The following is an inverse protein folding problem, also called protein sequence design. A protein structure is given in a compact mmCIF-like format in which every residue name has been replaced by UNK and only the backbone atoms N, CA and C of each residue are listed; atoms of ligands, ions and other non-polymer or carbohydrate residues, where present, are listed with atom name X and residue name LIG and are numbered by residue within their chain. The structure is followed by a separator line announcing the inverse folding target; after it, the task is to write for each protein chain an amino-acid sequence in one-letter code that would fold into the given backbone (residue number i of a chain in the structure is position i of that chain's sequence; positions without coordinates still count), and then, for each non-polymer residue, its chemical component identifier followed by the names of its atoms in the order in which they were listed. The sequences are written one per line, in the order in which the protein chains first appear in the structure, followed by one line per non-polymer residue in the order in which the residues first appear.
data_IF_528723798954
#
_entry.id   IF_528723798954
#
_cell.length_a   1.000
_cell.length_b   1.000
_cell.length_c   1.000
_cell.angle_alpha   90.00
_cell.angle_beta   90.00
_cell.angle_gamma   90.00
#
_symmetry.space_group_name_H-M   'P 1'
#
loop_
_entity.id
_entity.type
_entity.pdbx_description
1 polymer ?
#
# COMPACT_ATOMS: atom_id res chain seq x y z
N UNK A 1 -51.14 60.45 -33.76
CA UNK A 1 -50.07 60.30 -31.91
C UNK A 1 -49.95 58.72 -31.68
N UNK A 2 -48.98 58.43 -32.44
CA UNK A 2 -48.81 56.74 -32.97
C UNK A 2 -48.63 56.23 -31.50
N UNK A 3 -49.42 55.74 -31.32
CA UNK A 3 -48.64 55.15 -29.46
C UNK A 3 -47.55 53.94 -29.57
N UNK A 4 -46.91 53.77 -28.72
CA UNK A 4 -45.52 52.72 -28.89
C UNK A 4 -46.27 51.32 -28.85
N UNK A 5 -47.21 51.46 -28.00
CA UNK A 5 -48.18 50.26 -28.08
C UNK A 5 -48.52 49.67 -29.44
N UNK A 6 -48.99 50.56 -30.60
CA UNK A 6 -49.08 50.20 -31.73
C UNK A 6 -48.13 50.30 -32.94
N UNK A 7 -47.10 51.00 -32.95
CA UNK A 7 -46.09 50.72 -33.64
C UNK A 7 -45.48 49.26 -33.19
N UNK A 8 -45.39 48.55 -31.45
CA UNK A 8 -44.69 47.70 -31.20
C UNK A 8 -44.87 46.81 -31.84
N UNK A 9 -46.91 46.31 -31.79
CA UNK A 9 -47.72 45.28 -32.14
C UNK A 9 -47.31 45.31 -33.78
N UNK A 10 -46.80 46.27 -33.82
CA UNK A 10 -47.08 45.99 -35.96
C UNK A 10 -45.79 45.81 -36.34
N UNK A 11 -44.70 46.31 -35.57
CA UNK A 11 -43.58 45.66 -36.05
C UNK A 11 -43.09 44.06 -35.49
N UNK A 12 -43.31 44.23 -33.88
CA UNK A 12 -42.77 42.52 -33.50
C UNK A 12 -44.38 41.31 -33.48
N UNK A 13 -45.26 42.25 -33.91
CA UNK A 13 -46.58 41.34 -33.86
C UNK A 13 -47.27 41.12 -32.38
N UNK A 14 -46.49 41.66 -30.90
CA UNK A 14 -47.17 41.26 -29.74
C UNK A 14 -46.96 42.66 -29.12
N UNK A 15 -47.66 42.72 -27.97
CA UNK A 15 -47.97 43.47 -26.89
C UNK A 15 -46.64 44.08 -26.33
N UNK A 16 -45.60 45.33 -25.93
CA UNK A 16 -44.82 45.24 -25.10
C UNK A 16 -45.21 45.42 -23.75
N UNK A 17 -44.21 44.79 -23.05
CA UNK A 17 -44.19 44.20 -21.49
C UNK A 17 -43.83 46.13 -20.85
N UNK A 18 -44.63 45.90 -19.79
CA UNK A 18 -44.58 47.34 -19.17
C UNK A 18 -43.00 48.28 -18.49
N UNK A 19 -42.51 46.96 -18.00
CA UNK A 19 -40.75 47.15 -18.11
C UNK A 19 -39.96 47.27 -19.70
N UNK A 20 -40.76 46.65 -20.65
CA UNK A 20 -39.88 47.12 -22.12
C UNK A 20 -40.58 48.92 -22.49
N UNK A 21 -41.80 49.04 -21.86
CA UNK A 21 -42.15 50.58 -22.23
C UNK A 21 -41.81 51.56 -21.66
N UNK A 22 -41.08 51.04 -20.13
CA UNK A 22 -40.44 52.48 -19.19
C UNK A 22 -38.88 52.36 -20.34
N UNK A 23 -38.36 51.42 -20.51
CA UNK A 23 -36.74 51.66 -20.80
C UNK A 23 -37.07 52.17 -22.28
N UNK A 24 -37.90 51.81 -23.03
CA UNK A 24 -38.18 52.18 -24.48
C UNK A 24 -38.35 54.37 -24.12
N UNK A 25 -39.11 54.30 -23.65
CA UNK A 25 -39.63 55.61 -23.04
C UNK A 25 -38.53 56.45 -22.77
N UNK A 26 -37.48 55.46 -21.59
CA UNK A 26 -36.27 56.22 -21.29
C UNK A 26 -35.20 55.94 -22.37
N UNK A 27 -34.92 55.39 -23.22
CA UNK A 27 -34.03 55.45 -24.08
C UNK A 27 -34.56 56.96 -25.34
N UNK A 28 -35.68 56.84 -25.82
CA UNK A 28 -36.10 57.64 -26.13
C UNK A 28 -36.28 59.37 -26.03
N UNK A 29 -36.43 59.48 -24.54
CA UNK A 29 -36.03 60.49 -24.00
C UNK A 29 -34.22 61.30 -23.49
N UNK A 30 -33.65 59.87 -23.84
CA UNK A 30 -32.20 60.12 -23.59
C UNK A 30 -31.76 60.57 -24.96
N UNK A 31 -32.01 60.18 -26.18
CA UNK A 31 -31.75 60.34 -27.37
C UNK A 31 -32.61 61.64 -28.22
N UNK A 32 -33.78 62.15 -27.62
CA UNK A 32 -34.59 63.29 -28.18
C UNK A 32 -35.21 62.59 -29.20
N UNK A 33 -35.86 61.56 -29.84
CA UNK A 33 -36.41 61.12 -30.80
C UNK A 33 -37.37 61.46 -31.01
N UNK A 34 -37.83 61.50 -32.62
CA UNK A 34 -39.32 61.68 -32.71
C UNK A 34 -39.59 60.45 -32.66
N UNK A 35 -41.59 60.41 -32.77
CA UNK A 35 -42.47 58.98 -33.14
C UNK A 35 -42.30 58.59 -33.93
N UNK A 36 -41.81 59.35 -35.35
CA UNK A 36 -41.96 58.98 -36.96
C UNK A 36 -40.30 58.75 -37.55
N UNK A 37 -39.82 58.64 -36.74
CA UNK A 37 -38.23 58.07 -37.06
C UNK A 37 -38.01 56.91 -37.22
N UNK A 38 -36.73 56.25 -37.88
CA UNK A 38 -37.16 55.10 -38.18
C UNK A 38 -35.59 54.63 -37.62
N UNK A 39 -34.78 54.83 -36.87
CA UNK A 39 -34.30 54.80 -35.59
C UNK A 39 -34.90 54.28 -34.34
N UNK A 40 -36.39 54.71 -34.01
CA UNK A 40 -37.29 54.39 -33.71
C UNK A 40 -37.89 52.99 -33.28
N UNK A 41 -37.74 52.22 -34.90
CA UNK A 41 -37.75 50.94 -34.92
C UNK A 41 -37.27 50.25 -34.65
N UNK A 42 -35.88 50.64 -35.17
CA UNK A 42 -34.57 49.48 -34.80
C UNK A 42 -34.36 49.71 -33.25
N UNK A 43 -34.76 50.77 -32.31
CA UNK A 43 -34.56 50.40 -30.27
C UNK A 43 -35.31 49.58 -30.31
N UNK A 44 -36.97 49.78 -31.22
CA UNK A 44 -38.10 48.38 -30.54
C UNK A 44 -37.85 46.83 -30.64
N UNK A 45 -36.99 46.93 -32.14
CA UNK A 45 -36.30 45.41 -31.81
C UNK A 45 -35.17 45.48 -31.34
N UNK A 46 -34.28 45.80 -31.25
CA UNK A 46 -33.40 45.60 -30.22
C UNK A 46 -33.57 45.33 -28.36
N UNK A 47 -34.85 46.13 -27.89
CA UNK A 47 -35.37 45.84 -26.95
C UNK A 47 -36.38 44.10 -26.55
N UNK A 48 -36.73 44.48 -27.80
CA UNK A 48 -36.97 42.85 -27.87
C UNK A 48 -36.34 41.83 -27.63
N UNK A 49 -35.08 42.16 -28.40
CA UNK A 49 -33.84 40.94 -28.56
C UNK A 49 -33.03 41.05 -27.38
N UNK A 50 -33.18 41.98 -26.57
CA UNK A 50 -32.34 42.35 -25.34
C UNK A 50 -33.55 41.02 -24.10
N UNK A 51 -34.50 41.49 -24.43
CA UNK A 51 -35.21 40.52 -23.25
C UNK A 51 -35.65 39.17 -23.96
N UNK A 52 -35.64 38.59 -25.08
CA UNK A 52 -35.75 37.98 -25.47
C UNK A 52 -33.86 36.83 -25.37
N UNK A 53 -33.07 37.36 -25.72
CA UNK A 53 -32.05 36.85 -24.71
C UNK A 53 -31.51 36.50 -23.37
N UNK A 54 -31.94 37.67 -22.75
CA UNK A 54 -31.84 37.75 -21.09
C UNK A 54 -32.27 36.17 -20.58
N UNK A 55 -32.94 35.19 -20.93
CA UNK A 55 -33.28 35.10 -20.59
C UNK A 55 -32.86 33.25 -20.54
N UNK A 56 -31.98 32.91 -22.06
CA UNK A 56 -31.19 31.71 -21.93
C UNK A 56 -30.23 32.04 -20.85
N UNK A 57 -29.09 32.42 -20.19
CA UNK A 57 -28.73 32.35 -19.53
C UNK A 57 -29.31 31.32 -18.47
N UNK A 58 -30.37 31.61 -17.54
CA UNK A 58 -30.68 30.83 -16.60
C UNK A 58 -31.57 29.57 -17.57
N UNK A 59 -32.05 29.65 -18.13
CA UNK A 59 -32.41 28.01 -19.05
C UNK A 59 -31.03 27.51 -19.36
N UNK A 60 -29.76 27.52 -19.99
CA UNK A 60 -28.72 26.70 -20.31
C UNK A 60 -28.23 26.62 -18.52
N UNK A 61 -28.11 27.47 -17.67
CA UNK A 61 -28.07 26.70 -16.44
C UNK A 61 -28.58 25.74 -15.39
N UNK A 62 -29.51 26.09 -15.75
CA UNK A 62 -30.93 24.67 -15.57
C UNK A 62 -30.57 23.67 -16.12
N UNK A 63 -30.35 23.57 -17.17
CA UNK A 63 -30.13 22.42 -18.10
C UNK A 63 -28.91 21.47 -17.81
N UNK A 64 -27.54 23.03 -17.72
CA UNK A 64 -26.67 22.11 -17.38
C UNK A 64 -26.99 20.96 -15.98
N UNK A 65 -27.38 22.03 -15.12
CA UNK A 65 -27.22 20.98 -13.69
C UNK A 65 -28.10 19.68 -14.01
N UNK A 66 -29.37 19.56 -14.76
CA UNK A 66 -29.67 18.49 -14.96
C UNK A 66 -28.73 17.41 -15.44
N UNK A 67 -28.28 18.11 -16.68
CA UNK A 67 -26.93 17.10 -17.14
C UNK A 67 -25.59 16.51 -16.62
N UNK A 68 -25.59 17.37 -15.99
CA UNK A 68 -24.37 17.40 -14.77
C UNK A 68 -24.84 16.36 -13.48
N UNK A 69 -26.38 16.47 -12.67
CA UNK A 69 -26.77 15.40 -11.95
C UNK A 69 -26.85 13.98 -12.74
N UNK A 70 -27.56 14.07 -13.87
CA UNK A 70 -27.40 12.45 -14.53
C UNK A 70 -26.05 12.03 -14.81
N UNK A 71 -25.20 12.46 -15.48
CA UNK A 71 -23.48 12.22 -15.62
C UNK A 71 -23.14 12.11 -14.16
N UNK A 72 -23.47 12.68 -13.34
CA UNK A 72 -22.97 11.94 -11.79
C UNK A 72 -23.28 10.69 -11.48
N UNK A 73 -24.60 10.35 -11.48
CA UNK A 73 -25.49 9.08 -11.05
C UNK A 73 -24.40 8.18 -12.40
N UNK A 74 -24.42 8.31 -13.73
CA UNK A 74 -23.54 6.91 -14.51
C UNK A 74 -22.55 7.00 -14.40
N UNK A 75 -21.45 8.09 -13.44
CA UNK A 75 -20.29 7.84 -13.31
C UNK A 75 -20.48 6.99 -11.98
N UNK A 76 -21.07 7.28 -11.11
CA UNK A 76 -21.30 6.40 -9.96
C UNK A 76 -21.60 4.92 -10.14
N UNK A 77 -22.26 4.88 -11.01
CA UNK A 77 -22.21 3.48 -11.55
C UNK A 77 -21.52 2.80 -12.34
N UNK A 78 -20.34 3.53 -13.27
CA UNK A 78 -19.53 3.21 -13.93
C UNK A 78 -18.15 2.89 -13.20
N UNK A 79 -17.93 4.04 -11.91
CA UNK A 79 -16.96 3.70 -10.98
C UNK A 79 -16.80 2.34 -9.49
N UNK A 80 -18.26 1.97 -9.61
CA UNK A 80 -18.28 0.92 -8.62
C UNK A 80 -18.56 -0.59 -9.80
N UNK A 81 -18.89 -0.41 -11.09
CA UNK A 81 -17.88 -1.72 -11.97
C UNK A 81 -16.64 -1.35 -12.02
N UNK A 82 -15.77 -0.37 -12.48
CA UNK A 82 -14.51 0.21 -12.55
C UNK A 82 -13.61 -1.07 -11.15
N UNK A 83 -14.51 0.28 -10.01
CA UNK A 83 -13.40 -0.28 -8.50
C UNK A 83 -13.86 -1.48 -8.02
N UNK A 84 -14.78 -2.42 -8.19
CA UNK A 84 -14.76 -3.98 -8.75
C UNK A 84 -13.70 -4.65 -8.97
N UNK A 85 -14.14 -4.22 -10.61
CA UNK A 85 -13.02 -4.81 -11.54
C UNK A 85 -11.41 -4.41 -10.82
N UNK A 86 -11.11 -3.39 -10.23
CA UNK A 86 -9.82 -3.03 -9.70
C UNK A 86 -9.28 -3.54 -8.52
N UNK A 87 -10.71 -4.16 -7.55
CA UNK A 87 -10.41 -4.75 -6.50
C UNK A 87 -9.95 -5.97 -6.63
N UNK A 88 -11.15 -6.59 -7.71
CA UNK A 88 -10.79 -8.16 -8.03
C UNK A 88 -9.31 -8.38 -8.46
N UNK A 89 -8.26 -7.53 -9.16
CA UNK A 89 -7.32 -7.26 -10.08
C UNK A 89 -6.21 -7.28 -8.94
N UNK A 90 -6.62 -6.80 -7.75
CA UNK A 90 -5.94 -6.13 -6.77
C UNK A 90 -6.09 -7.68 -6.06
N UNK A 91 -7.03 -8.13 -5.19
CA UNK A 91 -7.09 -9.32 -4.78
C UNK A 91 -6.13 -10.17 -5.19
N UNK A 92 -6.17 -10.91 -6.90
CA UNK A 92 -5.78 -11.90 -7.69
C UNK A 92 -3.94 -11.61 -7.28
N UNK A 93 -3.60 -9.94 -7.55
CA UNK A 93 -2.40 -10.06 -7.29
C UNK A 93 -1.70 -10.31 -5.78
N UNK A 94 -2.77 -9.89 -4.88
CA UNK A 94 -2.50 -9.87 -3.41
C UNK A 94 -2.56 -11.47 -3.21
N UNK A 95 -3.56 -12.10 -3.76
CA UNK A 95 -3.44 -13.78 -3.56
C UNK A 95 -2.45 -14.11 -4.38
N UNK A 96 -2.02 -14.33 -5.60
CA UNK A 96 -0.85 -14.55 -5.93
C UNK A 96 0.36 -14.37 -4.86
N UNK A 97 0.55 -13.00 -4.54
CA UNK A 97 1.81 -12.73 -3.92
C UNK A 97 1.76 -13.46 -2.40
N UNK A 98 1.06 -13.25 -1.48
CA UNK A 98 0.73 -13.87 -0.78
C UNK A 98 0.88 -15.68 -1.08
N UNK A 99 0.54 -16.19 -2.04
CA UNK A 99 0.69 -17.78 -2.50
C UNK A 99 2.60 -17.96 -2.58
N UNK A 100 3.56 -16.66 -3.46
CA UNK A 100 4.71 -17.12 -3.13
C UNK A 100 5.52 -16.51 -1.97
N UNK A 101 4.67 -16.02 -1.55
CA UNK A 101 5.24 -15.47 0.35
C UNK A 101 5.22 -16.81 1.03
N UNK A 102 4.06 -17.44 0.76
CA UNK A 102 3.91 -18.33 1.70
C UNK A 102 4.35 -19.79 1.43
N UNK A 103 4.74 -19.98 -0.27
CA UNK A 103 5.91 -20.83 -0.89
C UNK A 103 7.08 -20.71 -0.47
N UNK A 104 7.57 -19.45 0.13
CA UNK A 104 9.02 -19.20 -0.14
C UNK A 104 8.84 -19.33 1.61
N UNK A 105 7.97 -18.61 2.70
CA UNK A 105 8.21 -19.21 3.80
C UNK A 105 8.17 -20.47 4.00
N UNK A 106 6.97 -21.38 3.63
CA UNK A 106 7.41 -22.91 3.66
C UNK A 106 8.53 -23.79 3.68
N UNK A 107 8.84 -23.51 2.11
CA UNK A 107 10.60 -23.95 2.30
C UNK A 107 11.47 -23.25 3.61
N UNK A 108 11.56 -22.26 3.54
CA UNK A 108 12.56 -22.04 4.74
C UNK A 108 12.20 -22.73 5.92
N UNK A 109 10.85 -22.54 6.32
CA UNK A 109 10.65 -23.60 7.96
C UNK A 109 11.07 -25.02 7.81
N UNK A 110 10.73 -25.36 6.39
CA UNK A 110 11.49 -26.83 6.11
C UNK A 110 12.90 -26.71 5.97
N UNK A 111 13.55 -26.00 5.60
CA UNK A 111 14.60 -26.01 6.04
C UNK A 111 15.54 -25.75 6.82
N UNK A 112 15.14 -25.16 7.62
CA UNK A 112 15.35 -24.52 9.44
C UNK A 112 14.66 -25.96 10.38
N UNK A 113 13.82 -26.47 10.03
CA UNK A 113 13.57 -27.77 10.89
C UNK A 113 14.91 -28.61 10.16
N UNK A 114 15.30 -29.21 9.23
CA UNK A 114 16.04 -30.13 9.28
C UNK A 114 17.47 -29.79 9.33
N UNK A 115 17.82 -28.19 9.93
CA UNK A 115 19.03 -27.48 10.57
C UNK A 115 18.92 -28.43 12.03
N UNK A 116 17.90 -28.19 12.95
CA UNK A 116 17.80 -28.59 14.13
C UNK A 116 17.94 -29.91 13.94
N UNK A 117 17.41 -30.60 13.15
CA UNK A 117 17.54 -32.53 13.39
C UNK A 117 18.85 -32.72 13.17
N UNK A 118 19.67 -32.12 11.85
CA UNK A 118 21.00 -32.69 11.80
C UNK A 118 21.93 -32.06 13.12
N UNK A 119 21.16 -30.92 13.96
CA UNK A 119 22.33 -30.34 15.07
C UNK A 119 22.08 -32.00 16.10
N UNK A 120 21.09 -32.15 16.37
CA UNK A 120 20.61 -33.37 17.07
C UNK A 120 21.26 -34.63 17.19
N UNK A 121 21.43 -34.74 15.71
CA UNK A 121 22.06 -36.19 15.20
C UNK A 121 23.24 -36.16 15.73
N UNK A 122 24.11 -35.02 15.31
CA UNK A 122 25.40 -35.12 15.65
C UNK A 122 25.67 -34.63 16.90
N UNK A 123 25.06 -34.02 18.15
CA UNK A 123 25.12 -34.19 19.34
C UNK A 123 24.99 -35.97 19.76
N UNK A 124 24.21 -36.34 19.23
CA UNK A 124 23.81 -38.20 19.71
C UNK A 124 25.03 -38.52 19.03
N UNK A 125 25.72 -38.26 18.13
CA UNK A 125 26.51 -39.34 17.57
C UNK A 125 28.19 -38.70 18.04
N UNK A 126 28.03 -37.97 19.19
CA UNK A 126 29.15 -37.55 19.50
C UNK A 126 29.14 -38.17 21.00
N UNK A 127 27.83 -38.25 21.62
CA UNK A 127 27.71 -38.89 23.02
C UNK A 127 27.67 -40.36 22.61
N UNK A 128 27.47 -40.78 21.16
CA UNK A 128 28.03 -42.49 21.71
C UNK A 128 29.04 -42.71 20.99
N UNK A 129 29.91 -42.00 20.32
CA UNK A 129 30.97 -41.93 20.43
C UNK A 129 32.26 -41.68 21.55
N UNK A 130 31.64 -41.15 22.21
CA UNK A 130 32.42 -41.01 23.43
C UNK A 130 32.26 -42.33 24.48
N UNK A 131 31.13 -42.66 24.75
CA UNK A 131 30.45 -43.77 25.15
C UNK A 131 31.29 -45.05 25.00
N UNK A 132 31.50 -45.16 23.78
CA UNK A 132 31.97 -46.31 23.09
C UNK A 132 33.29 -46.85 23.36
N UNK A 133 34.29 -45.40 23.64
CA UNK A 133 35.14 -45.07 23.82
C UNK A 133 35.91 -45.45 25.03
N UNK A 134 35.18 -44.88 25.91
CA UNK A 134 35.28 -44.73 27.59
C UNK A 134 35.23 -46.52 27.82
N UNK A 135 34.07 -46.82 27.01
CA UNK A 135 33.73 -48.62 27.57
C UNK A 135 34.86 -49.60 26.70
N UNK A 136 35.70 -49.30 25.96
CA UNK A 136 36.43 -49.76 25.38
C UNK A 136 37.80 -49.59 25.35
N UNK A 137 38.07 -48.76 25.57
CA UNK A 137 39.30 -48.55 26.31
C UNK A 137 39.61 -48.34 28.26
N UNK A 138 38.76 -48.02 28.68
CA UNK A 138 39.24 -48.03 30.06
C UNK A 138 39.73 -47.15 30.39
N UNK A 139 40.12 -45.78 29.70
CA UNK A 139 40.76 -44.92 30.13
C UNK A 139 40.19 -43.63 29.21
N UNK A 140 39.98 -42.19 29.52
CA UNK A 140 39.31 -40.76 29.36
C UNK A 140 40.02 -40.62 28.21
N UNK A 141 39.51 -40.12 26.83
CA UNK A 141 39.95 -40.00 25.53
C UNK A 141 40.98 -38.60 25.68
N UNK A 142 42.04 -38.48 24.96
CA UNK A 142 42.83 -37.95 24.65
C UNK A 142 42.58 -36.25 24.84
N UNK A 143 41.17 -36.02 24.21
CA UNK A 143 40.28 -34.45 24.49
C UNK A 143 39.45 -34.26 25.93
N UNK A 144 39.85 -35.61 26.45
CA UNK A 144 38.78 -34.89 27.33
C UNK A 144 39.72 -34.92 29.01
N UNK A 145 41.11 -34.54 28.58
CA UNK A 145 41.85 -34.87 29.98
C UNK A 145 42.56 -33.74 30.57
N UNK A 146 41.66 -32.40 30.26
CA UNK A 146 41.98 -31.14 30.77
C UNK A 146 40.60 -30.16 31.02
N UNK A 147 39.53 -30.93 32.33
CA UNK A 147 38.38 -29.94 33.09
C UNK A 147 38.17 -29.93 34.47
N UNK A 148 39.15 -28.75 34.85
CA UNK A 148 38.85 -28.76 36.19
C UNK A 148 37.34 -27.95 36.28
N UNK A 149 36.14 -28.67 36.38
CA UNK A 149 35.15 -27.87 36.73
C UNK A 149 34.26 -28.43 37.61
N UNK A 150 33.24 -27.84 38.61
CA UNK A 150 32.82 -28.43 39.67
C UNK A 150 31.41 -29.15 39.60
N UNK A 151 30.71 -29.05 38.56
CA UNK A 151 29.96 -29.54 38.26
C UNK A 151 29.82 -31.08 37.15
N UNK A 152 28.79 -31.76 37.30
CA UNK A 152 29.57 -33.19 37.04
C UNK A 152 28.34 -33.27 35.52
N UNK A 153 27.34 -32.07 34.76
CA UNK A 153 26.75 -31.77 33.83
C UNK A 153 27.72 -30.61 32.78
N UNK A 154 27.83 -30.28 33.44
CA UNK A 154 29.29 -29.07 32.95
C UNK A 154 30.28 -29.92 31.84
N UNK A 155 31.17 -30.72 32.96
CA UNK A 155 32.07 -31.57 32.50
C UNK A 155 31.93 -32.51 31.52
N UNK A 156 30.59 -33.21 31.23
CA UNK A 156 29.94 -33.82 30.16
C UNK A 156 29.98 -33.48 28.90
N UNK A 157 29.04 -31.80 28.98
CA UNK A 157 29.01 -30.94 27.67
C UNK A 157 30.78 -30.91 27.42
N UNK A 158 31.37 -30.06 28.34
CA UNK A 158 32.89 -29.65 27.71
C UNK A 158 33.44 -30.90 26.83
N UNK A 159 33.09 -32.33 27.56
CA UNK A 159 33.77 -33.18 26.54
C UNK A 159 33.32 -33.67 25.31
N UNK A 160 32.13 -33.17 25.13
CA UNK A 160 31.23 -33.32 23.98
C UNK A 160 31.69 -32.32 22.97
N UNK A 161 32.10 -31.31 23.65
CA UNK A 161 32.40 -30.61 22.86
C UNK A 161 33.84 -30.03 22.52
N UNK A 162 34.79 -30.60 23.17
CA UNK A 162 36.52 -30.89 22.66
C UNK A 162 36.42 -31.93 21.95
N UNK A 163 35.54 -32.73 21.36
CA UNK A 163 35.68 -34.05 20.66
C UNK A 163 35.75 -33.03 19.19
N UNK A 164 36.55 -33.67 18.36
CA UNK A 164 36.56 -33.65 16.50
C UNK A 164 35.34 -33.15 16.45
N UNK A 165 34.29 -33.49 16.52
CA UNK A 165 32.67 -33.70 16.28
C UNK A 165 31.89 -32.03 16.81
N UNK A 166 32.46 -31.83 17.58
CA UNK A 166 31.95 -30.81 18.61
C UNK A 166 31.97 -29.53 17.64
N UNK A 167 33.37 -29.64 17.00
CA UNK A 167 33.32 -28.49 16.19
C UNK A 167 32.33 -28.05 14.83
N UNK A 168 31.91 -29.08 14.65
CA UNK A 168 30.84 -29.00 13.21
C UNK A 168 29.46 -28.49 14.33
N UNK A 169 29.52 -28.26 15.44
CA UNK A 169 28.10 -27.45 15.83
C UNK A 169 28.04 -26.12 15.74
N UNK A 170 29.53 -25.52 15.84
CA UNK A 170 29.20 -24.43 15.73
C UNK A 170 28.64 -23.48 14.34
N UNK A 171 29.71 -24.34 13.55
CA UNK A 171 29.62 -24.04 11.64
C UNK A 171 28.02 -24.39 11.47
N UNK A 172 27.57 -25.54 11.86
CA UNK A 172 26.25 -25.57 11.25
C UNK A 172 24.76 -24.56 11.94
N UNK A 173 25.26 -24.59 13.06
CA UNK A 173 24.30 -23.45 13.98
C UNK A 173 24.77 -22.17 12.92
N UNK A 174 26.02 -21.61 12.85
CA UNK A 174 26.74 -20.44 11.70
C UNK A 174 25.49 -20.44 10.37
N UNK A 175 25.59 -21.33 9.95
CA UNK A 175 24.98 -21.80 8.91
C UNK A 175 23.34 -21.43 8.68
N UNK A 176 22.59 -22.26 9.73
CA UNK A 176 21.39 -21.94 10.12
C UNK A 176 20.64 -20.55 10.02
N UNK A 177 21.68 -19.62 11.52
CA UNK A 177 21.46 -18.61 11.87
C UNK A 177 21.77 -17.45 10.36
N UNK A 178 22.66 -17.37 9.45
CA UNK A 178 22.86 -17.02 8.20
C UNK A 178 21.56 -17.24 7.40
N UNK A 179 21.38 -18.27 6.79
CA UNK A 179 20.28 -18.37 6.52
C UNK A 179 18.99 -18.18 6.86
N UNK A 180 18.26 -18.10 8.22
CA UNK A 180 17.24 -17.18 8.78
C UNK A 180 17.46 -15.56 8.77
N UNK A 181 18.57 -15.46 8.94
CA UNK A 181 18.76 -13.84 8.99
C UNK A 181 18.62 -13.38 7.32
N UNK A 182 19.22 -14.33 6.18
CA UNK A 182 19.12 -13.74 4.80
C UNK A 182 17.40 -13.70 3.87
N UNK A 183 16.81 -14.75 4.66
CA UNK A 183 15.47 -14.86 4.30
C UNK A 183 14.29 -14.00 5.18
N UNK A 184 15.11 -13.38 6.17
CA UNK A 184 14.14 -12.47 6.47
C UNK A 184 14.84 -10.95 6.48
N UNK A 185 15.22 -11.28 5.51
CA UNK A 185 15.58 -9.16 5.88
C UNK A 185 15.13 -8.33 5.68
N UNK A 186 13.85 -8.84 6.08
CA UNK A 186 12.80 -7.70 6.26
C UNK A 186 11.88 -7.18 7.61
N UNK A 187 12.37 -8.30 8.93
CA UNK A 187 12.27 -7.83 9.76
C UNK A 187 13.94 -6.71 10.62
N UNK A 188 13.54 -5.92 11.64
CA UNK A 188 14.00 -5.13 12.46
C UNK A 188 14.74 -5.82 13.41
N UNK A 189 16.06 -6.04 13.68
CA UNK A 189 16.73 -6.86 14.36
C UNK A 189 16.34 -7.33 15.44
N UNK A 190 15.75 -7.98 16.01
CA UNK A 190 14.80 -8.11 17.57
C UNK A 190 15.81 -9.18 18.57
N UNK A 191 15.53 -8.64 19.39
CA UNK A 191 15.94 -9.60 20.20
C UNK A 191 16.43 -11.08 20.50
N UNK A 192 15.52 -12.11 19.82
CA UNK A 192 16.09 -13.55 19.48
C UNK A 192 17.50 -13.44 19.01
N UNK A 193 17.32 -12.92 17.98
CA UNK A 193 18.28 -12.97 16.85
C UNK A 193 20.06 -12.60 17.25
N UNK A 194 19.58 -11.29 18.34
CA UNK A 194 20.97 -10.88 19.08
C UNK A 194 21.68 -11.67 19.77
N UNK A 195 20.39 -12.85 20.88
CA UNK A 195 20.68 -13.61 21.40
C UNK A 195 21.61 -14.66 21.05
N UNK A 196 20.86 -15.33 19.88
CA UNK A 196 21.74 -16.29 18.81
C UNK A 196 23.04 -16.02 18.24
N UNK A 197 22.88 -14.67 18.15
CA UNK A 197 24.49 -14.45 17.72
C UNK A 197 25.50 -14.55 19.14
N UNK A 198 25.12 -13.45 20.03
CA UNK A 198 25.78 -13.48 21.46
C UNK A 198 26.08 -15.02 21.47
N UNK A 199 25.24 -15.92 21.71
CA UNK A 199 25.37 -17.45 21.77
C UNK A 199 26.11 -17.68 21.28
N UNK A 200 26.45 -18.08 19.78
CA UNK A 200 27.97 -18.22 18.97
C UNK A 200 28.55 -17.50 19.41
N UNK A 201 29.00 -16.78 19.65
CA UNK A 201 29.99 -15.72 19.65
C UNK A 201 30.85 -16.45 20.96
N UNK A 202 29.89 -16.62 22.07
CA UNK A 202 30.07 -17.26 23.53
C UNK A 202 30.69 -18.95 22.86
N UNK A 203 29.78 -19.87 22.23
CA UNK A 203 30.09 -21.11 21.96
C UNK A 203 31.78 -21.17 21.26
N UNK A 204 32.11 -20.06 20.27
CA UNK A 204 33.36 -19.70 19.52
C UNK A 204 34.25 -19.42 20.56
N UNK A 205 34.04 -18.47 21.09
CA UNK A 205 35.52 -18.14 22.10
C UNK A 205 35.55 -19.59 23.67
N UNK A 206 34.40 -20.07 23.79
CA UNK A 206 34.62 -20.80 24.80
C UNK A 206 35.50 -22.18 23.74
N UNK A 207 35.63 -21.85 22.71
CA UNK A 207 35.95 -23.14 22.16
C UNK A 207 37.60 -23.04 21.86
N UNK A 208 38.06 -21.94 21.61
CA UNK A 208 39.10 -21.18 21.33
C UNK A 208 39.37 -20.83 22.39
N UNK A 209 39.10 -20.75 23.89
CA UNK A 209 39.75 -20.67 24.95
C UNK A 209 39.95 -21.99 25.98
N UNK A 210 40.00 -22.90 25.11
CA UNK A 210 40.05 -24.63 25.77
C UNK A 210 41.24 -25.34 24.74
N UNK A 211 42.00 -24.36 24.33
CA UNK A 211 42.93 -24.72 23.28
C UNK A 211 44.19 -24.44 23.63
N UNK A 212 43.89 -22.99 24.89
CA UNK A 212 45.30 -22.61 25.03
C UNK A 212 45.31 -23.48 26.69
#
# INVERSE_FOLDING_TARGET
MDDIESSFKELLGRQPSEKEVERLYRVKNALNIRDNDAIWMILMALESYDTLYSKYPGLIAGQVDVVIGKQRDLIAEIVDAESKKALSTLSSAVAQTSQLVAGRVADTARWQAWGWVCIGLILFGSLCLTAGYILGSGNMPFWALNNQQNNPVSIVISILMKAPVGWLVPLISTSVVVVTLASNRQLPIKRPVIISLIMMAALSIFCINSIL
#
